data_IF_698130761429
#
_entry.id   IF_698130761429
#
_cell.length_a   1.000
_cell.length_b   1.000
_cell.length_c   1.000
_cell.angle_alpha   90.00
_cell.angle_beta   90.00
_cell.angle_gamma   90.00
#
_symmetry.space_group_name_H-M   'P 1'
#
loop_
_entity.id
_entity.type
_entity.pdbx_description
1 polymer ?
#
# COMPACT_ATOMS: atom_id res chain seq x y z
N UNK A 1 32.35 6.21 48.60
CA UNK A 1 31.04 6.62 47.72
C UNK A 1 30.35 5.33 46.80
N UNK A 2 30.21 4.30 47.05
CA UNK A 2 30.22 2.79 46.53
C UNK A 2 29.53 2.84 45.31
N UNK A 3 30.38 1.55 43.97
CA UNK A 3 29.92 1.40 43.17
C UNK A 3 28.60 1.11 42.77
N UNK A 4 28.43 0.26 43.58
CA UNK A 4 26.53 0.24 43.86
C UNK A 4 25.91 1.64 43.34
N UNK A 5 26.17 2.67 44.39
CA UNK A 5 25.81 3.68 44.06
C UNK A 5 25.77 4.42 42.60
N UNK A 6 26.62 4.03 42.11
CA UNK A 6 26.66 4.38 40.67
C UNK A 6 26.25 3.42 39.69
N UNK A 7 26.29 2.54 39.78
CA UNK A 7 25.32 1.47 38.82
C UNK A 7 23.97 1.37 38.47
N UNK A 8 23.20 1.69 39.86
CA UNK A 8 21.81 1.86 40.06
C UNK A 8 21.56 3.61 39.60
N UNK A 9 22.03 4.68 39.42
CA UNK A 9 22.44 5.70 38.89
C UNK A 9 21.98 5.88 37.16
N UNK A 10 23.07 4.77 36.88
CA UNK A 10 22.94 4.75 35.12
C UNK A 10 22.04 3.77 34.78
N UNK A 11 21.56 2.79 35.63
CA UNK A 11 20.10 1.75 35.09
C UNK A 11 18.83 2.98 35.03
N UNK A 12 18.61 4.12 36.00
CA UNK A 12 17.89 4.95 35.92
C UNK A 12 17.76 5.57 34.93
N UNK A 13 19.01 6.01 34.40
CA UNK A 13 19.06 6.81 33.17
C UNK A 13 18.54 6.41 31.94
N UNK A 14 19.47 4.94 31.72
CA UNK A 14 19.01 3.83 30.66
C UNK A 14 17.55 4.16 30.47
N UNK A 15 16.49 3.88 31.82
CA UNK A 15 15.12 3.12 31.50
C UNK A 15 14.11 4.36 31.31
N UNK A 16 14.46 5.90 31.75
CA UNK A 16 14.02 7.04 31.15
C UNK A 16 14.28 7.15 29.12
N UNK A 17 15.03 6.84 28.77
CA UNK A 17 15.86 7.00 27.57
C UNK A 17 14.70 5.80 26.73
N UNK A 18 14.52 4.73 27.54
CA UNK A 18 13.41 3.59 26.92
C UNK A 18 11.94 4.29 26.42
N UNK A 19 11.55 5.06 27.53
CA UNK A 19 10.15 5.75 27.59
C UNK A 19 10.46 7.07 26.62
N UNK A 20 11.15 7.92 26.74
CA UNK A 20 11.17 9.23 25.56
C UNK A 20 11.14 8.68 24.19
N UNK A 21 11.35 8.02 23.91
CA UNK A 21 11.43 7.22 22.47
C UNK A 21 10.18 7.01 21.96
N UNK A 22 9.02 6.97 22.79
CA UNK A 22 7.46 6.48 22.23
C UNK A 22 6.31 7.93 22.05
N UNK A 23 7.13 8.76 22.02
CA UNK A 23 6.16 9.93 21.87
C UNK A 23 6.76 11.12 20.44
N UNK A 24 6.92 10.30 19.44
CA UNK A 24 7.10 11.14 18.19
C UNK A 24 5.57 10.11 17.32
N UNK A 25 4.82 11.45 17.73
CA UNK A 25 3.48 11.21 17.21
C UNK A 25 4.19 12.35 15.66
N UNK A 26 4.11 10.40 14.67
CA UNK A 26 4.52 11.08 13.43
C UNK A 26 3.36 12.02 13.00
N UNK A 27 4.07 12.96 12.30
CA UNK A 27 3.07 14.28 11.71
C UNK A 27 2.32 13.86 10.31
N UNK A 28 2.75 12.42 10.11
CA UNK A 28 1.67 11.72 8.96
C UNK A 28 0.14 11.77 8.98
N UNK A 29 -0.14 11.03 10.47
CA UNK A 29 -1.07 10.74 10.91
C UNK A 29 -2.47 11.96 10.67
N UNK A 30 -1.74 13.12 10.78
CA UNK A 30 -2.97 14.03 11.09
C UNK A 30 -3.21 14.41 9.93
N UNK A 31 -2.97 14.16 8.75
CA UNK A 31 -3.53 14.06 7.12
C UNK A 31 -3.86 12.85 6.13
N UNK A 32 -4.61 12.24 7.00
CA UNK A 32 -5.00 10.85 6.40
C UNK A 32 -6.54 10.94 6.25
N UNK A 33 -7.10 11.34 5.39
CA UNK A 33 -8.53 11.16 4.22
C UNK A 33 -8.77 9.61 4.19
N UNK A 34 -9.16 8.91 4.92
CA UNK A 34 -9.47 7.82 5.25
C UNK A 34 -11.26 7.91 5.18
N UNK A 35 -11.43 7.42 4.60
CA UNK A 35 -13.52 7.14 4.44
C UNK A 35 -13.51 5.45 4.54
N UNK A 36 -14.33 5.04 5.79
CA UNK A 36 -15.04 4.16 6.12
C UNK A 36 -16.55 3.82 5.69
N UNK A 37 -16.70 2.92 4.40
CA UNK A 37 -18.60 2.64 4.03
C UNK A 37 -18.95 2.31 4.84
N UNK A 38 -20.12 3.11 5.29
CA UNK A 38 -21.53 2.51 5.60
C UNK A 38 -21.71 1.05 5.37
N UNK A 39 -21.67 0.84 4.28
CA UNK A 39 -22.16 -0.41 3.83
C UNK A 39 -20.87 -1.46 4.22
N UNK A 40 -21.33 -2.40 4.73
CA UNK A 40 -21.34 -3.59 5.00
C UNK A 40 -20.27 -4.76 3.54
N UNK A 41 -19.55 -4.33 3.03
CA UNK A 41 -19.23 -5.87 2.21
C UNK A 41 -18.38 -6.99 2.74
N UNK A 42 -19.59 -8.04 2.51
CA UNK A 42 -19.80 -9.37 3.37
C UNK A 42 -19.59 -9.31 4.59
N UNK A 43 -20.67 -8.52 5.47
CA UNK A 43 -20.55 -8.49 6.78
C UNK A 43 -19.66 -7.33 7.60
N UNK A 44 -18.80 -6.91 6.43
CA UNK A 44 -17.49 -5.96 7.54
C UNK A 44 -17.20 -4.77 6.94
N UNK A 45 -17.13 -3.81 7.60
CA UNK A 45 -16.47 -2.62 7.20
C UNK A 45 -15.11 -2.62 6.05
N UNK A 46 -15.07 -1.67 5.48
CA UNK A 46 -13.93 -1.34 4.90
C UNK A 46 -13.49 0.32 4.74
N UNK A 47 -12.67 0.96 4.94
CA UNK A 47 -11.87 1.92 5.00
C UNK A 47 -11.01 1.72 3.78
N UNK A 48 -10.96 3.31 3.04
CA UNK A 48 -10.05 3.25 2.18
C UNK A 48 -9.44 4.65 2.19
N UNK A 49 -8.57 5.15 1.51
CA UNK A 49 -8.25 6.70 1.14
C UNK A 49 -9.01 6.83 -0.65
N UNK A 50 -8.37 8.13 -0.75
CA UNK A 50 -8.82 8.20 -1.96
C UNK A 50 -7.88 7.43 -3.48
N UNK A 51 -8.83 7.48 -4.35
CA UNK A 51 -7.82 6.36 -5.68
C UNK A 51 -6.64 7.64 -6.00
N UNK A 52 -5.83 6.62 -6.47
CA UNK A 52 -4.66 7.62 -7.14
C UNK A 52 -4.96 7.06 -8.95
N UNK A 53 -5.12 8.22 -9.06
CA UNK A 53 -5.38 7.92 -10.86
C UNK A 53 -3.90 7.82 -11.59
N UNK A 54 -3.49 7.08 -12.44
CA UNK A 54 -2.05 6.61 -13.08
C UNK A 54 -2.37 6.95 -14.38
N UNK A 55 -1.73 7.49 -15.38
CA UNK A 55 -1.81 7.54 -16.94
C UNK A 55 -0.96 5.76 -17.16
N UNK A 56 -1.47 5.27 -18.42
CA UNK A 56 -1.05 4.34 -19.09
C UNK A 56 -0.09 4.62 -19.71
N UNK A 57 1.24 4.60 -19.84
CA UNK A 57 2.63 4.63 -20.88
C UNK A 57 2.61 4.77 -22.20
N UNK A 58 2.72 5.27 -23.10
CA UNK A 58 2.52 5.60 -24.77
C UNK A 58 0.84 5.01 -24.93
N UNK A 59 0.16 5.78 -24.19
CA UNK A 59 -1.26 5.18 -24.47
C UNK A 59 -2.45 6.49 -24.72
N UNK A 60 -2.97 6.07 -25.60
CA UNK A 60 -4.23 7.64 -25.98
C UNK A 60 -5.11 7.42 -24.97
N UNK A 61 -4.67 8.19 -23.59
CA UNK A 61 -5.28 8.30 -22.72
C UNK A 61 -6.19 7.53 -21.65
N UNK A 62 -5.51 5.92 -21.58
CA UNK A 62 -6.28 4.84 -20.95
C UNK A 62 -5.36 5.30 -19.60
N UNK A 63 -6.17 5.40 -18.57
CA UNK A 63 -5.67 5.58 -17.87
C UNK A 63 -6.05 4.23 -16.29
N UNK A 64 -5.68 4.40 -15.35
CA UNK A 64 -5.64 2.96 -14.12
C UNK A 64 -5.90 3.74 -12.87
N UNK A 65 -6.73 3.29 -12.04
CA UNK A 65 -6.99 3.77 -10.23
C UNK A 65 -6.58 2.30 -9.92
N UNK A 66 -5.22 3.36 -8.99
CA UNK A 66 -5.00 2.38 -7.96
C UNK A 66 -5.52 2.75 -6.85
N UNK A 67 -5.79 1.74 -5.46
CA UNK A 67 -6.64 2.11 -4.28
C UNK A 67 -5.96 1.07 -3.69
N UNK A 68 -5.70 1.07 -2.41
CA UNK A 68 -5.67 1.06 -1.23
C UNK A 68 -7.00 0.71 -0.70
N UNK A 69 -6.91 -0.61 0.51
CA UNK A 69 -8.27 -0.45 1.61
C UNK A 69 -7.75 -1.12 2.77
N UNK A 70 -8.76 -1.10 3.78
CA UNK A 70 -8.25 -1.84 5.33
C UNK A 70 -9.88 -2.66 4.98
N UNK A 71 -9.35 -3.86 5.66
CA UNK A 71 -10.70 -4.89 6.26
C UNK A 71 -10.11 -5.71 7.22
N UNK A 72 -10.68 -5.32 8.34
CA UNK A 72 -9.84 -5.82 9.85
C UNK A 72 -8.18 -5.73 9.71
N UNK A 73 -7.71 -6.23 10.34
CA UNK A 73 -5.83 -6.05 9.86
C UNK A 73 -5.16 -5.85 8.76
N UNK A 74 -6.05 -6.20 7.25
CA UNK A 74 -5.93 -6.90 6.31
C UNK A 74 -5.97 -5.66 5.38
N UNK A 75 -4.66 -5.25 4.25
CA UNK A 75 -4.54 -4.20 3.54
C UNK A 75 -4.95 -4.82 2.34
N UNK A 76 -5.91 -4.66 1.26
CA UNK A 76 -6.21 -4.60 0.25
C UNK A 76 -5.56 -3.85 -0.92
N UNK A 77 -5.16 -4.03 -2.06
CA UNK A 77 -5.18 -3.14 -2.89
C UNK A 77 -5.94 -3.21 -4.36
N UNK A 78 -6.72 -2.75 -4.48
CA UNK A 78 -7.62 -2.66 -5.37
C UNK A 78 -6.87 -2.09 -6.93
N UNK A 79 -6.96 -2.62 -7.99
CA UNK A 79 -6.33 -1.60 -9.21
C UNK A 79 -7.23 -2.00 -10.37
N UNK A 80 -7.59 -0.81 -11.21
CA UNK A 80 -8.84 -1.34 -12.38
C UNK A 80 -7.65 -0.45 -13.78
N UNK A 81 -7.85 -1.12 -14.87
CA UNK A 81 -7.61 -0.34 -15.97
C UNK A 81 -8.84 0.07 -16.80
N UNK A 82 -9.03 1.24 -17.04
CA UNK A 82 -9.95 1.96 -17.52
C UNK A 82 -10.03 1.75 -19.36
N UNK A 83 -9.90 0.65 -19.62
CA UNK A 83 -9.90 0.46 -21.20
C UNK A 83 -11.19 -0.40 -21.69
N UNK A 84 -11.70 -0.60 -22.78
CA UNK A 84 -13.10 -1.16 -23.47
C UNK A 84 -12.72 -2.64 -23.56
N UNK A 85 -11.06 -2.74 -23.62
CA UNK A 85 -10.92 -4.25 -24.35
C UNK A 85 -9.68 -5.17 -23.55
N UNK A 86 -10.05 -5.03 -21.92
CA UNK A 86 -8.62 -4.93 -21.15
C UNK A 86 -9.82 -6.84 -20.58
N UNK A 87 -8.92 -7.77 -20.87
CA UNK A 87 -9.22 -9.46 -20.01
C UNK A 87 -8.17 -9.36 -19.60
N UNK A 88 -8.31 -9.87 -17.65
CA UNK A 88 -7.02 -10.45 -16.76
C UNK A 88 -7.43 -11.65 -16.62
N UNK A 89 -6.40 -12.12 -16.80
CA UNK A 89 -6.34 -14.20 -16.71
C UNK A 89 -6.30 -14.49 -15.18
N UNK A 90 -5.98 -15.78 -15.02
CA UNK A 90 -5.57 -16.12 -14.09
C UNK A 90 -3.73 -16.91 -13.67
N UNK A 91 -3.30 -16.03 -12.73
CA UNK A 91 -2.04 -16.14 -12.67
C UNK A 91 -1.08 -15.11 -13.33
N UNK A 92 0.18 -14.71 -12.94
CA UNK A 92 1.03 -13.73 -12.50
C UNK A 92 0.15 -12.58 -13.59
N UNK A 93 -0.09 -11.56 -12.88
CA UNK A 93 -0.39 -10.82 -13.45
C UNK A 93 -0.28 -9.28 -13.57
N UNK A 94 0.46 -8.70 -12.37
CA UNK A 94 0.73 -7.75 -11.88
C UNK A 94 1.97 -7.75 -11.42
N UNK A 95 3.39 -6.41 -11.89
CA UNK A 95 4.53 -6.46 -11.30
C UNK A 95 4.94 -5.24 -11.15
N UNK A 96 5.21 -5.23 -9.71
CA UNK A 96 5.53 -3.62 -8.98
C UNK A 96 7.25 -3.80 -9.26
N UNK A 97 7.41 -3.26 -10.32
CA UNK A 97 9.09 -3.09 -10.75
C UNK A 97 9.39 -1.60 -9.85
N UNK A 98 10.67 -1.52 -8.73
CA UNK A 98 10.98 -1.01 -8.26
C UNK A 98 12.61 -0.14 -9.19
N UNK A 99 12.75 0.91 -8.59
CA UNK A 99 13.88 1.60 -8.64
C UNK A 99 15.80 1.11 -8.96
N UNK A 100 15.14 0.14 -7.75
CA UNK A 100 16.61 -0.79 -7.77
C UNK A 100 16.75 -1.92 -8.57
N UNK A 101 15.47 -2.26 -9.12
CA UNK A 101 16.17 -3.42 -10.30
C UNK A 101 14.75 -4.13 -9.17
N UNK A 102 14.68 -4.43 -7.82
CA UNK A 102 13.95 -5.53 -7.46
C UNK A 102 12.58 -5.43 -8.65
N UNK A 103 11.73 -6.83 -8.40
CA UNK A 103 10.28 -6.95 -9.32
C UNK A 103 10.04 -7.87 -7.83
N UNK A 104 8.15 -7.51 -7.55
CA UNK A 104 7.33 -8.33 -7.38
C UNK A 104 6.53 -8.34 -8.08
N UNK A 105 6.42 -10.19 -8.44
CA UNK A 105 5.19 -10.55 -8.98
C UNK A 105 3.81 -10.71 -8.48
N UNK A 106 2.83 -10.44 -8.53
CA UNK A 106 1.46 -10.57 -7.91
C UNK A 106 0.57 -11.40 -8.59
N UNK A 107 -0.07 -12.47 -8.21
CA UNK A 107 -1.05 -13.27 -8.77
C UNK A 107 -2.36 -12.74 -8.24
N UNK A 108 -3.17 -13.22 -9.94
CA UNK A 108 -4.60 -12.84 -9.36
C UNK A 108 -5.09 -14.29 -8.97
N UNK A 109 -5.98 -14.40 -7.77
CA UNK A 109 -6.72 -15.73 -7.36
C UNK A 109 -7.99 -15.52 -7.78
N UNK A 110 -8.86 -14.75 -8.52
CA UNK A 110 -9.62 -14.43 -9.07
C UNK A 110 -10.01 -15.01 -10.53
N UNK A 111 -11.31 -15.36 -10.86
CA UNK A 111 -11.47 -16.18 -12.59
C UNK A 111 -11.35 -14.64 -13.06
N UNK A 112 -10.74 -15.16 -15.00
CA UNK A 112 -10.73 -14.34 -15.46
C UNK A 112 -11.45 -13.33 -15.70
N UNK A 113 -11.60 -12.05 -15.75
CA UNK A 113 -12.37 -10.86 -15.74
C UNK A 113 -12.11 -9.63 -16.91
N UNK A 114 -12.85 -9.65 -17.51
CA UNK A 114 -12.97 -8.44 -18.67
C UNK A 114 -13.28 -6.98 -18.16
N UNK A 115 -13.44 -6.83 -17.07
CA UNK A 115 -13.79 -5.64 -15.86
C UNK A 115 -12.33 -4.79 -15.96
N UNK A 116 -11.30 -5.29 -16.11
CA UNK A 116 -10.07 -4.81 -15.82
C UNK A 116 -9.51 -4.74 -14.38
N UNK A 117 -10.67 -5.13 -13.46
CA UNK A 117 -10.06 -5.28 -12.37
C UNK A 117 -9.15 -6.52 -11.88
N UNK A 118 -8.01 -6.08 -11.08
CA UNK A 118 -7.28 -6.62 -10.12
C UNK A 118 -7.56 -6.32 -8.40
N UNK A 119 -7.70 -7.50 -7.52
CA UNK A 119 -7.56 -7.47 -5.88
C UNK A 119 -6.56 -8.56 -5.77
N UNK A 120 -6.04 -7.89 -4.83
CA UNK A 120 -4.77 -8.51 -3.89
C UNK A 120 -4.74 -8.14 -2.66
N UNK A 121 -4.05 -9.18 -1.63
CA UNK A 121 -4.14 -9.21 -0.11
C UNK A 121 -3.04 -8.56 0.07
N UNK A 122 -2.55 -7.37 0.25
CA UNK A 122 -0.77 -7.21 0.53
C UNK A 122 -0.18 -8.21 1.34
N UNK A 123 0.94 -8.97 1.46
CA UNK A 123 1.44 -9.53 2.31
C UNK A 123 2.38 -8.52 3.18
N UNK A 124 2.59 -8.87 4.13
CA UNK A 124 4.07 -8.24 5.31
C UNK A 124 5.03 -7.30 4.46
N UNK A 125 5.77 -8.80 3.46
CA UNK A 125 6.64 -8.34 2.74
C UNK A 125 6.54 -7.34 1.50
N UNK A 126 5.48 -7.46 1.15
CA UNK A 126 5.19 -6.82 -0.18
C UNK A 126 4.25 -5.26 0.67
N UNK A 127 4.33 -5.37 1.37
CA UNK A 127 3.84 -3.62 2.36
C UNK A 127 5.26 -3.39 2.50
N UNK A 128 6.28 -3.67 3.30
CA UNK A 128 7.32 -3.44 3.61
C UNK A 128 8.11 -2.92 2.58
N UNK A 129 8.21 -3.36 1.19
CA UNK A 129 9.18 -2.92 0.35
C UNK A 129 8.03 -1.89 -0.40
N UNK A 130 6.81 -2.12 -0.77
CA UNK A 130 6.26 -0.73 -1.10
C UNK A 130 6.26 0.57 -0.08
N UNK A 131 6.84 0.16 1.31
CA UNK A 131 6.86 1.63 2.16
C UNK A 131 8.33 1.91 1.83
N UNK A 132 9.08 1.31 1.96
CA UNK A 132 10.38 1.37 1.49
C UNK A 132 11.74 1.67 0.55
N UNK A 133 10.89 1.49 -0.27
CA UNK A 133 11.44 1.40 -1.53
C UNK A 133 10.65 2.01 -3.15
N UNK A 134 10.96 3.08 -3.81
CA UNK A 134 10.48 3.45 -4.82
C UNK A 134 10.28 3.01 -6.16
N UNK A 135 9.11 2.46 -6.32
CA UNK A 135 8.20 2.05 -7.43
C UNK A 135 9.23 2.80 -8.77
N UNK A 136 9.60 2.36 -9.72
CA UNK A 136 9.96 2.50 -11.25
C UNK A 136 8.54 2.33 -12.14
N UNK A 137 8.04 1.13 -12.12
CA UNK A 137 7.07 1.06 -12.73
C UNK A 137 5.77 -0.11 -12.58
N UNK A 138 4.61 -0.31 -12.90
CA UNK A 138 3.80 -0.90 -12.30
C UNK A 138 3.43 -1.88 -14.30
N UNK A 139 3.52 -3.01 -14.17
CA UNK A 139 3.40 -3.43 -15.31
C UNK A 139 2.03 -4.47 -15.05
N UNK A 140 1.30 -4.49 -15.72
CA UNK A 140 -0.01 -5.57 -16.17
C UNK A 140 -0.20 -6.42 -17.42
N UNK A 141 -0.39 -7.15 -16.82
CA UNK A 141 -0.55 -8.38 -17.73
C UNK A 141 -1.95 -8.70 -18.07
N UNK A 142 -2.24 -8.60 -19.49
CA UNK A 142 -3.69 -9.11 -20.00
C UNK A 142 -3.98 -9.97 -20.61
N UNK A 143 -4.54 -10.43 -21.55
CA UNK A 143 -5.29 -11.12 -22.66
C UNK A 143 -4.68 -10.66 -24.20
N UNK A 144 -5.43 -9.80 -24.13
CA UNK A 144 -4.61 -8.84 -25.48
C UNK A 144 -3.80 -7.96 -25.38
N UNK A 145 -3.40 -7.19 -24.54
CA UNK A 145 -2.68 -5.93 -24.51
C UNK A 145 -1.80 -5.99 -22.73
N UNK A 146 -0.50 -5.61 -22.96
CA UNK A 146 -0.17 -5.26 -21.54
C UNK A 146 -0.07 -3.56 -21.63
N UNK A 147 0.05 -3.41 -19.97
CA UNK A 147 0.24 -1.76 -19.45
C UNK A 147 1.23 -1.76 -18.49
N UNK A 148 1.97 -1.51 -19.34
CA UNK A 148 2.54 0.05 -18.50
C UNK A 148 2.23 1.16 -17.68
N UNK A 149 3.03 1.22 -16.17
CA UNK A 149 2.38 2.67 -15.60
C UNK A 149 3.98 3.32 -15.17
N UNK A 150 4.47 4.54 -15.43
CA UNK A 150 5.46 5.07 -14.87
C UNK A 150 5.19 5.80 -13.87
N UNK A 151 5.89 5.44 -12.67
CA UNK A 151 5.42 5.81 -11.63
C UNK A 151 6.48 7.31 -11.29
N UNK A 152 5.93 8.47 -10.81
CA UNK A 152 7.04 9.56 -10.42
C UNK A 152 7.27 9.87 -8.88
N UNK A 153 7.75 10.80 -8.10
CA UNK A 153 8.05 10.53 -7.03
C UNK A 153 6.64 10.92 -6.11
N UNK A 154 6.27 12.08 -6.88
CA UNK A 154 4.73 12.22 -6.00
C UNK A 154 3.88 11.10 -5.78
N UNK A 155 3.73 10.34 -6.91
CA UNK A 155 3.03 9.15 -6.82
C UNK A 155 3.50 7.94 -5.85
N UNK A 156 4.53 7.69 -6.04
CA UNK A 156 5.67 7.17 -5.05
C UNK A 156 4.88 7.56 -3.36
N UNK A 157 5.36 9.01 -3.53
CA UNK A 157 4.91 9.65 -1.73
C UNK A 157 3.56 9.12 -1.38
N UNK A 158 2.65 9.26 -2.12
CA UNK A 158 1.14 8.93 -2.61
C UNK A 158 1.03 7.33 -1.68
N UNK A 159 1.57 6.57 -2.65
CA UNK A 159 1.42 5.22 -2.41
C UNK A 159 1.66 5.47 -1.01
N UNK A 160 3.13 5.92 -0.69
CA UNK A 160 3.27 5.10 0.99
C UNK A 160 2.34 6.51 2.07
N UNK A 161 1.95 6.95 2.07
CA UNK A 161 1.20 7.73 2.76
C UNK A 161 0.47 7.19 2.74
N UNK A 162 -0.68 6.49 1.61
CA UNK A 162 -1.63 5.51 1.99
C UNK A 162 -2.01 4.45 3.10
N UNK A 163 -0.89 3.72 2.62
CA UNK A 163 -0.41 2.58 3.05
C UNK A 163 0.35 2.65 4.42
N UNK A 164 0.50 3.92 5.11
CA UNK A 164 1.08 3.98 6.60
C UNK A 164 -0.36 4.47 6.38
N UNK A 165 -1.03 5.09 6.18
CA UNK A 165 -2.23 5.74 6.57
C UNK A 165 -3.26 4.72 6.77
N UNK A 166 -3.69 3.48 6.31
CA UNK A 166 -4.45 2.44 6.39
C UNK A 166 -3.60 1.49 7.80
N UNK A 167 -2.45 1.05 7.30
CA UNK A 167 -1.65 0.54 8.58
C UNK A 167 -2.18 1.02 9.92
N UNK A 168 -2.05 2.53 10.49
CA UNK A 168 -2.08 3.19 12.11
C UNK A 168 -4.12 2.77 12.25
N UNK A 169 -4.98 3.31 10.53
CA UNK A 169 -6.51 3.16 10.57
C UNK A 169 -7.18 2.26 11.62
N UNK A 170 -7.88 2.25 12.90
CA UNK A 170 -8.69 1.62 13.49
C UNK A 170 -10.47 1.47 12.88
N UNK A 171 -10.51 0.29 12.21
CA UNK A 171 -11.79 0.35 11.83
C UNK A 171 -12.61 0.83 13.47
N UNK A 172 -13.68 1.44 12.76
CA UNK A 172 -14.77 1.87 13.57
C UNK A 172 -16.10 0.88 13.44
N UNK A 173 -16.54 0.34 14.62
CA UNK A 173 -17.28 -0.65 14.36
C UNK A 173 -19.20 -0.39 14.08
#
# INVERSE_FOLDING_TARGET
MNILKKLFLCFYMISFYCVAQKNVKNTVIDSCHITQTRQKLDGRFFASPNPILLIVNNSNGIFTTLQFGKRKRKIFMYFKVHDNSVCIEEKKIFDFNFKNGDVIHLENHFPINCDGIFIHQLSRRTFKRLTSLELNSIKVFTVHKNYEILLNKSQNQEIVKDLICLKTYKIKK
#
